data_IF_430514529908
#
_entry.id   IF_430514529908
#
_cell.length_a   1.000
_cell.length_b   1.000
_cell.length_c   1.000
_cell.angle_alpha   90.00
_cell.angle_beta   90.00
_cell.angle_gamma   90.00
#
_symmetry.space_group_name_H-M   'P 1'
#
loop_
_entity.id
_entity.type
_entity.pdbx_description
1 polymer ?
#
# COMPACT_ATOMS: atom_id res chain seq x y z
N UNK A 1 -35.31 -31.66 -29.60
CA UNK A 1 -34.72 -32.13 -27.81
C UNK A 1 -33.58 -31.19 -27.44
N UNK A 2 -32.42 -32.35 -28.25
CA UNK A 2 -31.15 -32.02 -27.44
C UNK A 2 -30.59 -30.67 -28.08
N UNK A 3 -31.20 -29.55 -29.22
CA UNK A 3 -30.74 -28.39 -29.50
C UNK A 3 -31.17 -27.28 -28.15
N UNK A 4 -32.42 -28.01 -27.85
CA UNK A 4 -32.89 -27.00 -27.07
C UNK A 4 -32.26 -27.09 -25.63
N UNK A 5 -32.02 -28.55 -25.07
CA UNK A 5 -31.21 -28.43 -23.86
C UNK A 5 -29.50 -27.93 -23.74
N UNK A 6 -28.99 -27.71 -24.87
CA UNK A 6 -27.97 -27.07 -25.36
C UNK A 6 -28.26 -25.52 -25.25
N UNK A 7 -29.12 -25.02 -25.61
CA UNK A 7 -29.22 -23.74 -25.76
C UNK A 7 -29.72 -22.97 -24.26
N UNK A 8 -30.78 -23.85 -23.83
CA UNK A 8 -31.00 -23.56 -22.56
C UNK A 8 -29.44 -23.61 -21.19
N UNK A 9 -28.76 -24.19 -21.55
CA UNK A 9 -27.60 -24.40 -20.65
C UNK A 9 -26.67 -23.54 -20.73
N UNK A 10 -26.48 -23.30 -22.50
CA UNK A 10 -25.37 -21.99 -22.86
C UNK A 10 -26.28 -20.71 -22.14
N UNK A 11 -27.70 -20.72 -21.86
CA UNK A 11 -28.51 -19.50 -21.48
C UNK A 11 -28.13 -18.96 -20.19
N UNK A 12 -28.35 -19.86 -19.18
CA UNK A 12 -28.30 -20.05 -17.94
C UNK A 12 -26.49 -20.11 -17.36
N UNK A 13 -25.73 -20.78 -18.57
CA UNK A 13 -24.29 -20.72 -18.00
C UNK A 13 -24.11 -18.76 -18.36
N UNK A 14 -24.61 -18.41 -19.44
CA UNK A 14 -24.23 -16.96 -19.82
C UNK A 14 -24.86 -16.06 -18.23
N UNK A 15 -26.05 -16.16 -18.31
CA UNK A 15 -27.13 -15.65 -17.07
C UNK A 15 -26.31 -15.40 -15.84
N UNK A 16 -25.37 -17.18 -15.10
CA UNK A 16 -24.55 -17.10 -14.01
C UNK A 16 -23.12 -16.24 -14.46
N UNK A 17 -22.81 -16.09 -15.19
CA UNK A 17 -21.77 -15.57 -15.69
C UNK A 17 -21.91 -13.85 -15.32
N UNK A 18 -22.48 -13.75 -16.04
CA UNK A 18 -23.02 -12.04 -16.01
C UNK A 18 -23.31 -11.88 -14.64
N UNK A 19 -24.02 -12.38 -13.89
CA UNK A 19 -24.86 -12.06 -12.82
C UNK A 19 -23.47 -12.84 -11.54
N UNK A 20 -22.24 -13.18 -11.71
CA UNK A 20 -21.05 -13.25 -11.37
C UNK A 20 -20.21 -11.80 -11.49
N UNK A 21 -20.41 -11.68 -12.77
CA UNK A 21 -19.29 -10.56 -12.96
C UNK A 21 -20.30 -9.03 -12.39
N UNK A 22 -21.74 -8.70 -12.70
CA UNK A 22 -22.35 -7.27 -12.04
C UNK A 22 -22.00 -7.47 -10.31
N UNK A 23 -21.81 -6.01 -10.12
CA UNK A 23 -21.27 -5.54 -8.96
C UNK A 23 -21.62 -4.08 -9.57
N UNK A 24 -22.33 -3.84 -8.24
CA UNK A 24 -23.11 -1.78 -8.39
C UNK A 24 -21.83 -1.26 -8.42
N UNK A 25 -21.12 -0.84 -9.43
CA UNK A 25 -19.81 -0.08 -8.98
C UNK A 25 -20.35 1.53 -8.96
N UNK A 26 -20.19 2.47 -7.66
CA UNK A 26 -20.55 3.81 -7.91
C UNK A 26 -20.15 4.56 -9.26
N UNK A 27 -21.24 5.72 -9.46
CA UNK A 27 -21.44 6.38 -10.47
C UNK A 27 -20.55 7.34 -11.30
N UNK A 28 -19.70 7.93 -10.30
CA UNK A 28 -18.28 8.34 -10.32
C UNK A 28 -17.06 7.80 -10.75
N UNK A 29 -17.19 6.18 -11.05
CA UNK A 29 -16.04 5.51 -11.69
C UNK A 29 -16.03 5.93 -13.19
N UNK A 30 -15.11 6.15 -13.57
CA UNK A 30 -15.17 6.42 -15.33
C UNK A 30 -15.70 4.77 -15.84
N UNK A 31 -14.82 4.26 -16.07
CA UNK A 31 -14.89 2.98 -16.67
C UNK A 31 -15.35 1.74 -15.95
N UNK A 32 -16.68 1.69 -15.22
CA UNK A 32 -17.34 0.89 -14.46
C UNK A 32 -17.52 -0.87 -14.83
N UNK A 33 -17.22 -1.01 -16.37
CA UNK A 33 -17.42 -2.43 -16.82
C UNK A 33 -16.27 -3.22 -16.88
N UNK A 34 -15.06 -1.94 -17.01
CA UNK A 34 -13.69 -2.95 -16.57
C UNK A 34 -13.60 -2.97 -15.15
N UNK A 35 -13.50 -2.29 -14.57
CA UNK A 35 -13.82 -2.11 -12.76
C UNK A 35 -14.57 -3.66 -12.84
N UNK A 36 -15.71 -3.85 -13.08
CA UNK A 36 -16.32 -5.10 -12.33
C UNK A 36 -15.66 -6.13 -12.81
N UNK A 37 -15.14 -6.59 -14.59
CA UNK A 37 -14.79 -7.58 -14.54
C UNK A 37 -13.52 -7.59 -13.87
N UNK A 38 -12.42 -6.83 -13.73
CA UNK A 38 -11.35 -6.29 -12.61
C UNK A 38 -11.63 -7.07 -11.20
N UNK A 39 -12.84 -6.72 -10.66
CA UNK A 39 -13.29 -7.45 -9.53
C UNK A 39 -13.82 -8.66 -9.50
N UNK A 40 -14.86 -9.16 -10.57
CA UNK A 40 -15.04 -10.17 -10.22
C UNK A 40 -14.10 -11.45 -10.84
N UNK A 41 -12.76 -10.80 -11.26
CA UNK A 41 -11.28 -11.44 -11.47
C UNK A 41 -10.82 -11.98 -10.35
N UNK A 42 -10.37 -10.47 -8.90
CA UNK A 42 -10.01 -10.86 -7.98
C UNK A 42 -10.86 -11.74 -7.42
N UNK A 43 -12.43 -11.42 -6.98
CA UNK A 43 -13.43 -12.31 -6.29
C UNK A 43 -12.84 -13.93 -6.44
N UNK A 44 -12.74 -14.26 -7.84
CA UNK A 44 -12.58 -15.47 -8.41
C UNK A 44 -10.97 -16.01 -8.01
N UNK A 45 -10.10 -15.27 -8.02
CA UNK A 45 -9.09 -15.45 -7.37
C UNK A 45 -9.35 -16.14 -5.57
N UNK A 46 -9.76 -14.87 -5.09
CA UNK A 46 -9.63 -15.52 -3.60
C UNK A 46 -10.52 -16.43 -3.09
N UNK A 47 -11.74 -16.75 -3.91
CA UNK A 47 -12.67 -18.30 -3.57
C UNK A 47 -11.84 -19.24 -3.94
N UNK A 48 -10.69 -19.51 -5.00
CA UNK A 48 -9.44 -20.23 -5.92
C UNK A 48 -8.90 -20.82 -4.27
N UNK A 49 -8.19 -19.04 -4.01
CA UNK A 49 -6.62 -19.69 -2.76
C UNK A 49 -7.75 -19.79 -1.69
N UNK A 50 -9.16 -19.29 -1.23
CA UNK A 50 -9.39 -19.64 -0.23
C UNK A 50 -9.64 -21.57 -0.18
N UNK A 51 -10.31 -21.54 -1.39
CA UNK A 51 -10.70 -23.48 -1.65
C UNK A 51 -9.07 -24.16 -1.15
N UNK A 52 -8.13 -23.57 -1.90
CA UNK A 52 -6.89 -24.44 -1.87
C UNK A 52 -6.44 -24.59 -0.64
N UNK A 53 -6.83 -23.38 0.19
CA UNK A 53 -6.37 -23.37 1.76
C UNK A 53 -6.70 -24.26 2.61
N UNK A 54 -7.98 -24.65 2.22
CA UNK A 54 -9.26 -25.11 2.98
C UNK A 54 -9.21 -26.49 2.68
N UNK A 55 -8.26 -27.22 1.59
CA UNK A 55 -8.15 -28.56 1.23
C UNK A 55 -6.60 -28.43 1.60
N UNK A 56 -5.65 -27.66 1.96
CA UNK A 56 -4.43 -28.12 2.67
C UNK A 56 -3.58 -27.62 1.61
N UNK A 57 -3.88 -27.59 0.36
CA UNK A 57 -2.77 -27.53 -0.95
C UNK A 57 -2.02 -26.65 -0.70
N UNK A 58 -2.59 -25.13 -0.43
CA UNK A 58 -0.83 -24.29 -0.03
C UNK A 58 -1.90 -23.01 0.86
N UNK A 59 -1.13 -22.75 1.25
CA UNK A 59 -1.53 -21.12 2.14
C UNK A 59 -2.51 -20.12 1.58
N UNK A 60 -3.13 -19.13 1.74
CA UNK A 60 -3.67 -18.10 1.19
C UNK A 60 -3.12 -17.28 0.39
N UNK A 61 -2.15 -16.69 1.20
CA UNK A 61 -1.16 -15.85 0.84
C UNK A 61 -0.29 -16.40 -0.33
N UNK A 62 0.53 -18.09 -0.24
CA UNK A 62 1.18 -18.28 -1.53
C UNK A 62 0.46 -18.66 -2.43
N UNK A 63 -0.83 -19.02 -2.77
CA UNK A 63 -2.18 -18.83 -3.79
C UNK A 63 -1.89 -17.38 -4.11
N UNK A 64 -1.90 -16.51 -3.71
CA UNK A 64 -1.90 -14.52 -4.19
C UNK A 64 -0.51 -14.39 -4.87
N UNK A 65 -0.33 -15.37 -4.18
CA UNK A 65 1.69 -14.54 -4.70
C UNK A 65 1.69 -15.61 -6.13
N UNK A 66 1.59 -16.52 -6.34
CA UNK A 66 1.78 -17.22 -7.62
C UNK A 66 0.74 -16.29 -8.98
N UNK A 67 -0.01 -15.27 -8.71
CA UNK A 67 -0.59 -14.15 -9.10
C UNK A 67 0.67 -13.14 -9.68
N UNK A 68 1.25 -12.76 -8.76
CA UNK A 68 2.13 -11.71 -8.73
C UNK A 68 3.07 -12.11 -9.28
N UNK A 69 3.38 -13.46 -9.00
CA UNK A 69 4.81 -14.17 -9.97
C UNK A 69 4.32 -14.46 -11.89
N UNK A 70 2.98 -14.62 -12.14
CA UNK A 70 2.51 -14.88 -13.46
C UNK A 70 2.86 -13.27 -14.07
N UNK A 71 2.77 -12.55 -13.18
CA UNK A 71 3.14 -10.98 -13.72
C UNK A 71 4.77 -10.13 -13.48
N UNK A 72 5.36 -11.51 -13.41
CA UNK A 72 6.73 -10.76 -13.07
C UNK A 72 7.66 -10.44 -14.56
N UNK A 73 8.13 -9.35 -14.93
CA UNK A 73 8.65 -8.89 -16.20
C UNK A 73 10.38 -8.87 -15.41
N UNK A 74 11.08 -9.28 -16.31
CA UNK A 74 12.63 -9.37 -16.35
C UNK A 74 13.23 -8.06 -16.26
N UNK A 75 14.60 -7.80 -15.50
CA UNK A 75 14.95 -6.59 -15.49
C UNK A 75 15.66 -6.19 -16.63
N UNK A 76 14.52 -5.86 -17.80
CA UNK A 76 15.37 -5.05 -18.95
C UNK A 76 15.41 -3.38 -19.15
N UNK A 77 16.68 -3.56 -20.09
CA UNK A 77 16.78 -2.08 -20.19
C UNK A 77 16.18 -1.67 -21.75
N UNK A 78 16.06 -0.69 -21.47
CA UNK A 78 15.91 -0.05 -22.95
C UNK A 78 16.56 1.34 -23.27
N UNK A 79 16.24 1.97 -24.06
CA UNK A 79 17.35 3.62 -24.66
C UNK A 79 16.98 4.44 -23.69
N UNK A 80 16.14 4.54 -22.94
CA UNK A 80 15.71 5.46 -21.96
C UNK A 80 16.56 5.17 -20.17
N UNK A 81 15.96 4.26 -20.27
CA UNK A 81 16.42 3.52 -18.55
C UNK A 81 17.53 1.79 -18.61
N UNK A 82 18.23 2.26 -17.85
CA UNK A 82 18.82 1.07 -17.21
C UNK A 82 18.22 0.37 -15.96
N UNK A 83 18.12 -1.09 -16.37
CA UNK A 83 17.02 -1.91 -14.85
C UNK A 83 17.88 -2.83 -14.71
N UNK A 84 18.42 -2.98 -13.52
CA UNK A 84 19.25 -4.13 -12.89
C UNK A 84 18.53 -5.04 -11.83
N UNK A 85 18.43 -6.30 -11.52
CA UNK A 85 18.48 -6.53 -10.19
C UNK A 85 19.76 -6.48 -9.35
N UNK A 86 19.84 -6.30 -8.35
CA UNK A 86 20.86 -6.07 -7.16
C UNK A 86 20.47 -6.29 -5.61
N UNK A 87 21.46 -6.53 -4.96
CA UNK A 87 21.63 -6.69 -3.50
C UNK A 87 21.56 -5.11 -2.49
N UNK A 88 21.11 -4.16 -1.94
CA UNK A 88 21.70 -3.56 -0.94
C UNK A 88 21.55 -3.82 0.37
N UNK A 89 22.05 -3.90 1.37
CA UNK A 89 22.27 -4.42 2.71
C UNK A 89 21.57 -5.97 2.71
N UNK A 90 22.45 -6.62 1.67
CA UNK A 90 21.66 -7.79 1.07
C UNK A 90 20.18 -8.33 1.52
N UNK A 91 19.52 -7.18 0.92
CA UNK A 91 18.07 -6.87 0.57
C UNK A 91 18.37 -6.95 -1.07
N UNK A 92 17.05 -8.04 -1.73
CA UNK A 92 17.26 -7.47 -3.07
C UNK A 92 16.54 -6.39 -3.55
N UNK A 93 17.19 -5.48 -4.70
CA UNK A 93 16.29 -4.29 -5.28
C UNK A 93 16.41 -4.42 -6.98
N UNK A 94 15.58 -3.59 -7.61
CA UNK A 94 15.55 -3.45 -8.54
C UNK A 94 16.04 -1.91 -8.96
N UNK A 95 17.27 -1.78 -9.57
CA UNK A 95 17.79 -0.29 -9.92
C UNK A 95 16.93 0.20 -11.18
N UNK A 96 16.84 1.09 -11.24
CA UNK A 96 16.62 1.84 -12.34
C UNK A 96 17.27 3.22 -13.09
N UNK A 97 17.96 3.69 -13.70
CA UNK A 97 19.23 4.43 -13.97
C UNK A 97 18.60 5.18 -15.36
N UNK A 98 18.51 6.42 -14.88
CA UNK A 98 18.11 7.19 -16.24
C UNK A 98 18.91 7.15 -17.31
N UNK A 99 19.17 7.22 -18.24
CA UNK A 99 20.17 7.61 -19.23
C UNK A 99 20.67 8.62 -20.27
N UNK A 100 19.03 9.42 -19.73
CA UNK A 100 19.06 10.82 -20.24
C UNK A 100 20.17 11.64 -19.70
N UNK A 101 21.09 12.34 -20.41
CA UNK A 101 21.91 13.39 -19.93
C UNK A 101 21.90 14.21 -18.90
N UNK A 102 22.62 14.25 -17.61
CA UNK A 102 21.91 15.20 -16.70
C UNK A 102 23.06 16.42 -16.59
N UNK A 103 22.61 17.61 -16.44
CA UNK A 103 23.61 18.58 -16.37
C UNK A 103 24.03 19.07 -14.54
N UNK A 104 23.70 18.09 -14.09
CA UNK A 104 24.43 18.01 -12.33
C UNK A 104 23.62 16.61 -11.70
N UNK A 105 24.04 16.59 -10.39
CA UNK A 105 23.17 15.34 -9.49
C UNK A 105 21.82 15.71 -10.27
N UNK A 106 21.39 14.16 -9.79
CA UNK A 106 20.21 13.26 -9.89
C UNK A 106 19.20 13.52 -8.91
N UNK A 107 17.86 13.40 -8.60
CA UNK A 107 16.65 13.15 -7.82
C UNK A 107 16.85 11.92 -7.22
N UNK A 108 16.30 11.19 -6.12
CA UNK A 108 16.41 9.90 -6.12
C UNK A 108 14.79 9.37 -5.66
N UNK A 109 14.53 7.88 -5.75
CA UNK A 109 12.92 7.72 -5.12
C UNK A 109 13.20 6.25 -4.69
N UNK A 110 13.41 5.74 -3.79
CA UNK A 110 13.35 4.95 -2.96
C UNK A 110 11.96 4.20 -3.02
N UNK A 111 11.95 3.30 -4.13
CA UNK A 111 10.00 2.72 -3.64
C UNK A 111 9.73 1.30 -3.37
N UNK A 112 8.79 1.78 -2.61
CA UNK A 112 8.19 -0.30 -1.75
C UNK A 112 6.50 -0.26 -2.16
N UNK A 113 7.17 -1.31 -2.59
CA UNK A 113 5.64 -2.15 -3.53
C UNK A 113 4.75 -1.64 -2.14
N UNK A 114 3.35 -2.05 -2.52
CA UNK A 114 1.97 -2.48 -1.89
C UNK A 114 2.01 -3.89 -1.86
N UNK A 115 0.69 -4.83 -1.49
CA UNK A 115 0.04 -6.04 -1.42
C UNK A 115 0.41 -6.35 -0.13
N UNK A 116 -0.15 -5.61 0.77
CA UNK A 116 -0.59 -5.98 2.23
C UNK A 116 0.45 -7.12 2.84
N UNK A 117 1.99 -6.68 2.91
CA UNK A 117 2.83 -6.97 3.13
C UNK A 117 3.18 -8.74 3.26
N UNK A 118 1.81 -9.04 2.27
CA UNK A 118 2.29 -10.71 2.08
C UNK A 118 2.51 -11.23 0.39
N UNK A 119 1.72 -9.91 -0.40
CA UNK A 119 2.22 -9.96 -2.18
C UNK A 119 2.72 -8.95 -2.33
N UNK A 120 2.95 -9.06 -3.62
CA UNK A 120 3.51 -8.02 -4.92
C UNK A 120 5.65 -8.27 -4.84
N UNK A 121 5.68 -7.88 -5.77
CA UNK A 121 7.30 -7.90 -6.12
C UNK A 121 7.67 -6.55 -7.04
N UNK A 122 8.95 -6.20 -6.69
CA UNK A 122 9.26 -5.21 -7.20
C UNK A 122 9.63 -5.30 -8.71
N UNK A 123 9.29 -6.67 -9.43
CA UNK A 123 9.58 -6.88 -10.59
C UNK A 123 8.45 -7.19 -11.50
N UNK A 124 7.65 -7.47 -10.76
CA UNK A 124 5.96 -7.16 -11.29
C UNK A 124 5.64 -6.05 -12.41
N UNK A 125 5.01 -6.05 -13.31
CA UNK A 125 4.79 -5.83 -14.62
C UNK A 125 4.06 -3.99 -14.34
N UNK A 126 3.01 -4.01 -13.27
CA UNK A 126 2.77 -2.58 -12.89
C UNK A 126 4.03 -1.99 -12.11
N UNK A 127 4.58 -2.29 -10.82
CA UNK A 127 5.57 -2.07 -10.62
C UNK A 127 6.65 -1.76 -11.48
N UNK A 128 6.94 -1.97 -12.32
CA UNK A 128 8.38 -2.21 -13.07
C UNK A 128 7.95 -0.85 -14.03
N UNK A 129 6.61 -0.59 -14.65
CA UNK A 129 6.28 0.02 -15.37
C UNK A 129 6.05 1.74 -15.00
N UNK A 130 5.63 1.50 -13.11
CA UNK A 130 5.43 2.57 -12.12
C UNK A 130 6.90 3.42 -12.12
N UNK A 131 7.88 2.47 -11.79
CA UNK A 131 8.59 3.10 -11.58
C UNK A 131 10.21 3.12 -12.47
N UNK A 132 9.89 2.47 -14.03
CA UNK A 132 10.65 2.95 -14.76
C UNK A 132 10.25 4.34 -15.39
N UNK A 133 8.71 4.39 -15.25
CA UNK A 133 8.10 6.00 -15.64
C UNK A 133 8.08 6.88 -15.07
N UNK A 134 8.38 6.61 -13.59
CA UNK A 134 9.07 7.43 -12.22
C UNK A 134 10.35 7.99 -12.64
N UNK A 135 11.35 7.01 -13.06
CA UNK A 135 12.75 7.26 -12.83
C UNK A 135 12.58 8.14 -14.51
N UNK A 136 12.16 7.94 -16.09
CA UNK A 136 12.41 8.23 -16.91
C UNK A 136 11.99 9.63 -16.86
N UNK A 137 10.56 10.10 -16.34
CA UNK A 137 9.73 11.47 -16.40
C UNK A 137 10.68 12.36 -15.12
N UNK A 138 11.26 11.79 -14.21
CA UNK A 138 12.10 12.90 -12.69
C UNK A 138 13.51 12.96 -13.42
N UNK A 139 13.97 11.48 -14.59
CA UNK A 139 15.60 11.89 -14.32
C UNK A 139 16.05 11.45 -13.01
N UNK A 140 15.35 10.30 -12.25
CA UNK A 140 15.46 10.45 -10.91
C UNK A 140 16.30 8.43 -11.60
N UNK A 141 17.09 8.59 -9.89
CA UNK A 141 17.68 7.21 -9.88
C UNK A 141 16.30 6.52 -8.84
N UNK A 142 15.88 5.66 -9.48
CA UNK A 142 15.11 4.48 -8.39
C UNK A 142 15.05 3.37 -7.81
N UNK A 143 15.60 3.32 -6.68
CA UNK A 143 15.32 1.76 -5.92
C UNK A 143 14.10 1.27 -5.47
N UNK A 144 13.57 0.46 -6.56
CA UNK A 144 12.44 -0.76 -5.90
C UNK A 144 12.87 -1.69 -4.95
N UNK A 145 12.17 -1.99 -3.58
CA UNK A 145 12.96 -2.54 -3.03
C UNK A 145 11.87 -3.61 -2.78
N UNK A 146 13.27 -4.85 -3.15
CA UNK A 146 11.96 -6.06 -2.86
C UNK A 146 12.06 -6.79 -1.43
N UNK A 147 11.48 -6.61 -0.52
CA UNK A 147 11.44 -6.78 0.77
C UNK A 147 10.43 -7.68 0.84
N UNK A 148 11.07 -8.64 2.08
CA UNK A 148 10.75 -10.32 2.48
C UNK A 148 9.08 -10.30 3.14
N UNK A 149 8.23 -11.24 2.28
CA UNK A 149 6.99 -11.13 2.65
C UNK A 149 6.62 -12.09 3.79
N UNK A 150 5.34 -11.90 4.03
CA UNK A 150 4.20 -12.79 5.24
C UNK A 150 3.89 -13.60 4.45
N UNK A 151 3.34 -14.79 5.41
CA UNK A 151 3.43 -15.37 6.31
C UNK A 151 4.59 -16.17 6.53
N UNK A 152 5.91 -15.92 5.37
CA UNK A 152 7.11 -16.71 5.74
C UNK A 152 7.92 -15.51 6.38
N UNK A 153 7.83 -14.53 6.25
CA UNK A 153 8.58 -13.54 7.32
C UNK A 153 7.49 -12.68 7.38
N UNK A 154 7.12 -12.57 9.41
CA UNK A 154 6.41 -11.57 9.55
C UNK A 154 6.95 -10.62 10.15
N UNK A 155 6.36 -9.70 10.36
CA UNK A 155 6.50 -8.16 11.06
C UNK A 155 8.24 -8.11 12.22
N UNK A 156 8.90 -7.59 12.35
CA UNK A 156 9.46 -6.76 11.72
C UNK A 156 10.11 -6.45 10.73
N UNK A 157 10.08 -7.99 10.09
CA UNK A 157 11.52 -8.02 8.84
C UNK A 157 10.69 -7.53 7.62
N UNK A 158 10.21 -7.05 7.17
CA UNK A 158 9.52 -6.23 6.00
C UNK A 158 10.22 -4.73 6.33
N UNK A 159 10.19 -4.10 7.33
CA UNK A 159 10.35 -2.59 8.05
C UNK A 159 11.82 -2.99 7.71
N UNK A 160 12.74 -4.09 8.55
CA UNK A 160 14.17 -3.94 8.71
C UNK A 160 14.46 -3.94 7.26
N UNK A 161 13.74 -4.68 6.14
CA UNK A 161 14.40 -4.84 5.12
C UNK A 161 14.48 -3.49 4.16
N UNK A 162 13.46 -2.91 4.37
CA UNK A 162 13.18 -1.41 3.85
C UNK A 162 14.21 -0.11 4.19
N UNK A 163 14.36 -0.21 5.83
CA UNK A 163 15.03 0.65 6.72
C UNK A 163 16.43 0.06 5.91
N UNK A 164 16.79 -0.58 6.18
CA UNK A 164 18.38 -0.87 5.99
C UNK A 164 18.80 -0.98 4.87
N UNK A 165 17.98 -0.96 3.49
CA UNK A 165 18.03 -0.33 1.91
C UNK A 165 18.22 1.06 2.09
N UNK A 166 16.65 1.83 2.75
CA UNK A 166 17.27 2.93 2.95
C UNK A 166 18.52 3.87 3.62
N UNK A 167 18.94 3.31 4.47
CA UNK A 167 20.09 4.00 4.96
C UNK A 167 21.27 3.20 4.60
N UNK A 168 21.67 1.92 3.66
CA UNK A 168 22.68 2.43 3.19
C UNK A 168 22.76 2.66 1.46
N UNK A 169 21.24 2.87 0.94
CA UNK A 169 21.54 3.78 0.11
C UNK A 169 21.79 6.19 0.62
N UNK A 170 21.04 5.93 1.71
CA UNK A 170 21.21 7.45 2.03
C UNK A 170 22.71 8.04 2.40
N UNK A 171 24.03 6.46 2.35
CA UNK A 171 25.28 7.16 2.78
C UNK A 171 26.32 7.46 1.73
N UNK A 172 26.59 8.43 1.96
CA UNK A 172 27.02 9.77 0.94
C UNK A 172 27.79 8.94 -0.17
N UNK A 173 29.22 7.61 -0.35
CA UNK A 173 29.57 7.08 -0.74
C UNK A 173 28.56 6.52 -2.02
N UNK A 174 27.77 5.73 -1.91
CA UNK A 174 26.77 5.56 -2.33
C UNK A 174 25.65 6.10 -2.94
N UNK A 175 24.95 7.59 -2.53
CA UNK A 175 25.31 8.86 -3.16
C UNK A 175 25.85 9.36 -4.50
N UNK A 176 26.64 9.58 -3.79
CA UNK A 176 28.10 10.09 -5.15
C UNK A 176 28.21 8.82 -6.28
N UNK A 177 28.28 7.01 -5.72
CA UNK A 177 28.34 6.09 -7.10
C UNK A 177 27.45 6.20 -7.81
N UNK A 178 26.10 6.76 -7.43
CA UNK A 178 24.89 6.75 -8.77
C UNK A 178 24.68 8.22 -9.28
N UNK A 179 25.23 9.40 -8.84
CA UNK A 179 25.77 11.17 -8.99
C UNK A 179 24.02 11.24 -8.57
N UNK A 180 23.62 11.12 -7.44
CA UNK A 180 22.77 11.79 -6.63
C UNK A 180 22.98 12.58 -5.53
N UNK A 181 21.86 13.42 -6.01
CA UNK A 181 21.68 14.94 -4.96
C UNK A 181 21.62 14.36 -3.25
N UNK A 182 22.00 14.68 -2.19
CA UNK A 182 21.78 14.40 -1.39
C UNK A 182 20.55 14.95 -0.59
N UNK A 183 19.94 16.56 -1.40
CA UNK A 183 18.87 17.26 -0.71
C UNK A 183 17.59 16.43 -2.04
N UNK A 184 17.57 15.97 -2.85
CA UNK A 184 16.71 15.58 -3.53
C UNK A 184 16.46 14.08 -3.56
N UNK A 185 16.05 13.55 -2.01
CA UNK A 185 15.42 11.88 -2.18
C UNK A 185 14.86 11.75 -1.74
N UNK A 186 13.48 11.07 -2.24
CA UNK A 186 11.75 11.29 -1.81
C UNK A 186 11.99 9.07 -1.23
N UNK A 187 11.40 8.99 -0.36
CA UNK A 187 10.59 8.12 0.20
C UNK A 187 9.68 7.60 -0.39
N UNK A 188 9.49 6.66 -1.12
CA UNK A 188 7.49 6.58 -1.54
C UNK A 188 7.31 4.73 -1.27
N UNK A 189 5.69 4.87 -1.24
CA UNK A 189 5.21 3.48 -1.85
C UNK A 189 3.89 4.04 -1.29
N UNK A 190 3.07 2.28 -2.11
CA UNK A 190 1.49 2.67 -2.59
C UNK A 190 1.02 1.11 -1.04
N UNK A 191 -0.16 1.20 -0.52
CA UNK A 191 -0.68 1.09 0.24
C UNK A 191 -0.02 0.25 1.77
N UNK A 192 0.81 -0.93 1.54
CA UNK A 192 1.29 -1.64 3.00
C UNK A 192 2.84 -0.86 2.53
N UNK A 193 3.39 -0.61 1.24
CA UNK A 193 4.68 -0.05 0.37
C UNK A 193 4.51 1.78 1.54
N UNK A 194 3.04 2.08 1.39
CA UNK A 194 3.33 3.54 1.81
C UNK A 194 3.27 3.08 3.17
N UNK A 195 3.00 2.43 3.89
CA UNK A 195 2.93 2.21 5.24
C UNK A 195 4.59 2.45 5.63
N UNK A 196 5.37 1.31 5.12
CA UNK A 196 6.26 1.01 4.96
C UNK A 196 7.32 2.78 4.64
N UNK A 197 7.06 3.25 4.16
CA UNK A 197 7.55 4.41 3.46
C UNK A 197 7.66 5.50 4.42
N UNK A 198 6.18 5.59 5.27
CA UNK A 198 5.49 6.29 6.19
C UNK A 198 6.91 6.03 7.53
N UNK A 199 6.68 4.81 8.15
CA UNK A 199 7.26 3.98 9.07
C UNK A 199 8.85 4.29 9.02
N UNK A 200 9.49 4.40 8.04
CA UNK A 200 10.88 4.72 7.63
C UNK A 200 11.56 6.04 7.44
N UNK A 201 10.41 6.90 6.95
CA UNK A 201 10.87 8.19 7.69
C UNK A 201 10.63 8.59 8.76
N UNK A 202 9.70 8.28 9.74
CA UNK A 202 9.81 8.37 11.13
C UNK A 202 11.19 7.83 12.05
N UNK A 203 11.15 6.55 11.38
CA UNK A 203 12.62 6.14 12.25
C UNK A 203 14.10 7.03 11.92
N UNK A 204 14.13 7.21 10.84
CA UNK A 204 15.45 7.81 9.93
C UNK A 204 15.56 9.75 10.72
N UNK A 205 14.18 9.52 10.93
CA UNK A 205 14.53 11.19 12.52
C UNK A 205 15.44 10.85 13.83
N UNK A 206 15.41 9.34 13.93
CA UNK A 206 15.30 9.04 15.57
C UNK A 206 16.78 8.59 15.04
N UNK A 207 17.50 8.39 14.24
CA UNK A 207 18.77 7.52 13.62
C UNK A 207 19.82 8.45 13.52
N UNK A 208 20.02 8.71 14.85
CA UNK A 208 21.29 9.83 14.33
C UNK A 208 22.87 9.40 13.69
N UNK A 209 22.82 7.94 13.04
CA UNK A 209 23.91 7.51 11.88
C UNK A 209 23.35 8.06 10.89
N UNK A 210 22.31 8.31 10.24
CA UNK A 210 21.98 8.70 8.91
C UNK A 210 21.94 10.70 9.24
N UNK A 211 22.89 10.82 8.36
CA UNK A 211 22.95 12.12 8.26
C UNK A 211 22.49 12.98 6.85
N UNK A 212 22.08 12.11 5.97
CA UNK A 212 21.07 12.72 4.92
C UNK A 212 19.53 12.48 4.91
N UNK A 213 18.85 13.42 5.40
CA UNK A 213 17.95 13.79 5.38
C UNK A 213 16.89 13.58 3.97
N UNK A 214 15.83 12.61 4.27
CA UNK A 214 14.83 13.00 2.94
C UNK A 214 14.17 14.18 3.15
N UNK A 215 14.39 14.62 1.80
CA UNK A 215 13.65 15.79 1.05
C UNK A 215 11.91 15.80 0.97
N UNK A 216 11.63 14.25 0.45
CA UNK A 216 10.09 14.24 0.61
C UNK A 216 10.05 12.85 0.74
N UNK A 217 8.61 12.85 1.81
CA UNK A 217 7.70 11.45 1.65
C UNK A 217 6.36 11.25 0.96
N UNK A 218 6.08 10.28 -0.04
CA UNK A 218 5.14 10.29 -0.78
C UNK A 218 4.44 8.87 -0.46
N UNK A 219 3.21 9.07 -0.15
CA UNK A 219 2.21 7.94 0.94
C UNK A 219 0.99 7.58 -0.04
N UNK A 220 0.94 6.43 -0.69
CA UNK A 220 -0.19 6.26 -1.81
C UNK A 220 -1.26 5.65 -0.98
N UNK A 221 -2.62 5.79 -1.14
CA UNK A 221 -3.19 5.46 -0.41
C UNK A 221 -3.20 4.55 1.08
N UNK A 222 -1.80 4.47 1.80
CA UNK A 222 -1.40 4.09 2.91
C UNK A 222 -2.20 3.48 3.98
N UNK A 223 -1.82 2.47 4.26
CA UNK A 223 -2.59 1.76 5.85
C UNK A 223 -1.35 1.83 6.75
N UNK A 224 -2.57 2.47 7.58
CA UNK A 224 -1.83 3.58 8.93
C UNK A 224 -1.53 3.29 10.05
N UNK A 225 -2.73 2.18 10.42
CA UNK A 225 -3.50 2.01 11.93
C UNK A 225 -3.93 0.49 11.85
N UNK A 226 -3.71 0.15 12.91
CA UNK A 226 -4.62 -1.53 12.92
C UNK A 226 -5.42 -1.38 13.77
N UNK A 227 -5.65 -0.23 15.12
CA UNK A 227 -6.34 0.04 16.29
C UNK A 227 -7.95 0.06 15.96
N UNK A 228 -8.25 0.51 15.25
CA UNK A 228 -9.93 0.70 14.60
C UNK A 228 -10.03 0.24 13.47
N UNK A 229 -10.25 -0.63 13.23
CA UNK A 229 -11.26 -1.29 11.76
C UNK A 229 -12.68 -1.52 11.26
N UNK A 230 -13.08 -0.35 12.02
CA UNK A 230 -14.92 0.56 12.10
C UNK A 230 -14.40 1.89 12.08
N UNK A 231 -13.52 2.43 11.16
CA UNK A 231 -13.69 3.57 10.79
C UNK A 231 -14.68 3.67 9.57
N UNK A 232 -15.78 5.25 9.45
CA UNK A 232 -16.26 5.41 8.66
C UNK A 232 -16.26 4.86 7.40
N UNK A 233 -15.15 4.41 6.84
CA UNK A 233 -13.93 4.09 5.20
C UNK A 233 -14.04 3.02 5.57
N UNK A 234 -13.86 2.11 6.39
CA UNK A 234 -13.86 0.89 6.74
C UNK A 234 -15.45 0.22 6.49
N UNK A 235 -16.48 0.57 7.21
CA UNK A 235 -17.87 0.37 6.95
C UNK A 235 -18.46 0.79 5.82
N UNK A 236 -18.24 1.93 4.76
CA UNK A 236 -18.75 2.44 3.82
C UNK A 236 -17.97 1.17 2.55
N UNK A 237 -16.59 1.23 2.55
CA UNK A 237 -16.17 0.28 1.64
C UNK A 237 -15.95 -1.22 1.75
N UNK A 238 -16.36 -1.26 3.08
CA UNK A 238 -16.76 -2.75 3.68
C UNK A 238 -16.46 -4.13 2.05
N UNK A 239 -17.59 -4.06 0.92
CA UNK A 239 -17.47 -4.80 0.15
C UNK A 239 -16.94 -4.43 -1.26
N UNK A 240 -16.06 -2.93 -1.45
CA UNK A 240 -15.74 -2.27 -2.60
C UNK A 240 -14.55 -2.98 -3.16
N UNK A 241 -14.41 -2.99 -4.17
CA UNK A 241 -13.37 -3.66 -5.40
C UNK A 241 -11.79 -3.66 -4.84
N UNK A 242 -11.25 -4.76 -5.53
CA UNK A 242 -9.67 -4.69 -4.77
C UNK A 242 -9.21 -5.27 -2.87
N UNK A 243 -9.96 -4.13 -2.80
CA UNK A 243 -9.63 -4.38 -1.40
C UNK A 243 -10.84 -4.25 -0.24
N UNK A 244 -12.10 -5.46 -0.07
CA UNK A 244 -12.60 -5.60 0.85
C UNK A 244 -11.90 -5.64 2.15
N UNK A 245 -12.58 -5.08 3.30
CA UNK A 245 -12.34 -4.82 4.68
C UNK A 245 -11.63 -6.00 5.40
N UNK A 246 -12.48 -7.32 4.91
CA UNK A 246 -12.30 -9.06 5.43
C UNK A 246 -10.18 -9.07 4.65
N UNK A 247 -10.06 -8.65 3.84
CA UNK A 247 -8.76 -9.21 2.90
C UNK A 247 -7.63 -7.55 3.95
N UNK A 248 -8.60 -6.82 3.82
CA UNK A 248 -7.34 -6.01 4.84
C UNK A 248 -7.42 -6.41 5.67
N UNK A 249 -8.17 -7.36 6.91
CA UNK A 249 -7.89 -7.41 8.33
C UNK A 249 -7.38 -8.99 8.19
N UNK A 250 -6.85 -10.25 7.11
CA UNK A 250 -6.33 -11.09 6.40
C UNK A 250 -4.69 -10.28 6.42
N UNK A 251 -4.68 -9.46 5.81
CA UNK A 251 -3.31 -8.71 5.56
C UNK A 251 -2.55 -8.19 6.91
N UNK A 252 -3.44 -7.85 7.42
CA UNK A 252 -2.84 -6.91 9.15
C UNK A 252 -2.56 -8.27 10.12
N UNK A 253 -3.59 -9.02 9.65
CA UNK A 253 -3.45 -10.46 10.70
C UNK A 253 -1.92 -11.10 10.33
N UNK A 254 -2.14 -11.55 9.06
CA UNK A 254 -1.14 -12.35 8.37
C UNK A 254 0.61 -11.62 8.71
N UNK A 255 0.61 -10.37 8.67
CA UNK A 255 1.45 -9.42 8.77
C UNK A 255 2.07 -9.96 10.49
N UNK A 256 1.22 -10.55 11.07
CA UNK A 256 1.80 -10.39 12.40
C UNK A 256 1.69 -12.07 12.71
N UNK A 257 1.34 -12.64 12.39
CA UNK A 257 0.69 -14.17 13.21
C UNK A 257 -0.21 -14.80 11.48
N UNK A 258 -0.28 -16.13 11.58
CA UNK A 258 -1.70 -16.71 10.92
C UNK A 258 -2.06 -17.74 12.02
N UNK A 259 -2.13 -17.27 13.07
CA UNK A 259 -3.11 -17.28 14.39
C UNK A 259 -4.36 -16.78 14.25
N UNK A 260 -5.55 -17.44 14.06
CA UNK A 260 -7.35 -16.83 13.82
C UNK A 260 -7.48 -16.07 14.89
N UNK A 261 -7.17 -16.40 15.92
CA UNK A 261 -7.81 -15.63 17.03
C UNK A 261 -7.70 -14.36 17.05
N UNK A 262 -6.47 -13.71 16.43
CA UNK A 262 -6.08 -12.00 16.21
C UNK A 262 -7.22 -12.08 15.28
N UNK A 263 -7.01 -12.16 14.06
CA UNK A 263 -7.78 -11.95 12.97
C UNK A 263 -9.21 -12.21 12.87
N UNK A 264 -10.05 -12.57 13.90
CA UNK A 264 -11.31 -12.65 14.76
C UNK A 264 -11.51 -11.74 15.50
N UNK A 265 -10.69 -11.31 16.11
CA UNK A 265 -10.68 -9.85 17.09
C UNK A 265 -10.39 -9.06 16.52
N UNK A 266 -9.42 -8.86 15.32
CA UNK A 266 -9.38 -8.06 14.26
C UNK A 266 -10.82 -7.90 13.60
N UNK A 267 -11.06 -8.53 13.07
CA UNK A 267 -12.63 -8.60 11.95
C UNK A 267 -13.51 -8.49 12.96
N UNK A 268 -13.75 -8.34 14.25
CA UNK A 268 -14.43 -7.79 15.10
C UNK A 268 -14.55 -6.35 15.95
N UNK A 269 -13.43 -6.18 15.44
CA UNK A 269 -12.35 -4.37 15.78
C UNK A 269 -12.57 -4.69 17.74
N UNK A 270 -12.07 -6.01 18.22
CA UNK A 270 -12.31 -6.48 19.83
C UNK A 270 -11.04 -7.02 19.88
N UNK A 271 -9.63 -5.95 19.20
CA UNK A 271 -7.81 -6.95 19.73
C UNK A 271 -7.15 -6.40 21.14
N UNK A 272 -7.88 -4.80 20.94
CA UNK A 272 -7.07 -3.72 21.46
C UNK A 272 -7.36 -3.98 22.98
N UNK A 273 -6.68 -4.30 23.88
CA UNK A 273 -6.88 -4.21 24.90
C UNK A 273 -6.82 -2.80 26.00
N UNK A 274 -7.56 -2.95 27.14
CA UNK A 274 -7.52 -1.35 27.99
C UNK A 274 -6.58 -0.67 28.04
N UNK A 275 -5.23 -1.54 28.38
CA UNK A 275 -4.10 -1.17 28.62
C UNK A 275 -3.32 -0.51 27.57
N UNK A 276 -4.12 -0.58 26.37
CA UNK A 276 -3.56 0.06 24.98
C UNK A 276 -4.66 1.15 24.80
N UNK A 277 -6.00 1.24 25.21
CA UNK A 277 -6.38 2.18 25.20
C UNK A 277 -6.53 3.63 25.42
N UNK A 278 -5.24 4.28 25.89
CA UNK A 278 -4.39 5.36 25.71
C UNK A 278 -3.85 5.51 24.08
N UNK A 279 -4.00 4.63 23.57
CA UNK A 279 -3.22 4.91 22.08
C UNK A 279 -4.64 5.19 20.71
N UNK A 280 -5.81 4.97 21.27
CA UNK A 280 -6.92 5.19 20.32
C UNK A 280 -7.00 7.52 20.43
N UNK A 281 -6.52 7.89 21.36
CA UNK A 281 -6.49 9.38 20.73
C UNK A 281 -6.06 9.37 19.70
N UNK A 282 -4.81 8.31 18.86
CA UNK A 282 -4.08 9.00 18.17
C UNK A 282 -5.01 8.05 16.40
N UNK A 283 -5.90 7.61 17.19
CA UNK A 283 -7.12 7.32 15.88
C UNK A 283 -8.40 7.81 16.16
N UNK A 284 -8.41 8.82 16.84
CA UNK A 284 -9.65 9.23 16.96
C UNK A 284 -10.58 9.77 15.69
N UNK A 285 -11.18 9.08 15.25
CA UNK A 285 -11.71 9.97 14.18
C UNK A 285 -12.78 11.16 14.21
N UNK A 286 -13.47 10.78 15.53
CA UNK A 286 -14.61 12.08 15.51
C UNK A 286 -13.88 13.21 15.60
N UNK A 287 -12.55 13.34 16.23
CA UNK A 287 -11.31 14.57 15.77
C UNK A 287 -10.85 14.74 14.70
N UNK A 288 -10.25 13.36 14.34
CA UNK A 288 -9.76 13.59 12.80
C UNK A 288 -10.02 13.69 11.53
N UNK A 289 -11.36 13.41 11.45
CA UNK A 289 -11.99 13.30 10.14
C UNK A 289 -12.76 14.70 10.08
N UNK A 290 -13.03 14.98 8.05
CA UNK A 290 -13.97 16.04 8.46
C UNK A 290 -15.10 15.93 8.99
N UNK A 291 -16.04 16.85 8.63
CA UNK A 291 -17.82 16.14 8.82
C UNK A 291 -18.13 15.61 8.04
N UNK A 292 -17.44 15.90 6.73
CA UNK A 292 -18.24 14.86 5.18
C UNK A 292 -17.78 14.13 5.03
N UNK A 293 -16.60 13.46 5.72
CA UNK A 293 -16.52 12.15 5.75
C UNK A 293 -16.74 10.80 6.93
N UNK A 294 -17.13 11.63 7.57
CA UNK A 294 -18.04 11.12 9.22
C UNK A 294 -19.45 10.83 8.18
N UNK A 295 -20.05 11.54 7.50
CA UNK A 295 -21.48 11.01 6.96
C UNK A 295 -22.11 10.73 8.22
N UNK A 296 -22.96 9.86 8.19
CA UNK A 296 -23.74 8.93 9.19
C UNK A 296 -23.14 8.21 10.41
N UNK A 297 -22.06 8.11 10.25
CA UNK A 297 -21.48 7.32 11.06
C UNK A 297 -21.56 7.52 12.55
N UNK A 298 -21.96 7.43 13.44
CA UNK A 298 -21.89 7.21 15.09
C UNK A 298 -20.67 6.77 15.46
N UNK A 299 -19.82 7.64 16.24
CA UNK A 299 -18.72 7.38 17.37
C UNK A 299 -19.13 6.78 18.18
N UNK A 300 -18.44 5.34 18.38
CA UNK A 300 -18.67 4.54 19.42
C UNK A 300 -17.40 4.50 20.00
N UNK A 301 -17.48 4.36 21.67
CA UNK A 301 -15.86 4.22 22.05
C UNK A 301 -15.76 2.25 21.50
N UNK A 302 -14.16 2.23 21.51
CA UNK A 302 -13.78 1.09 21.29
C UNK A 302 -14.61 -0.27 21.93
N UNK A 303 -14.45 -1.06 21.65
CA UNK A 303 -14.72 -2.76 22.52
C UNK A 303 -13.28 -3.31 23.07
N UNK A 304 -12.66 -3.10 24.14
CA UNK A 304 -11.59 -3.42 24.92
C UNK A 304 -11.47 -5.21 24.49
N UNK A 305 -10.63 -5.63 23.73
CA UNK A 305 -10.05 -7.11 23.52
C UNK A 305 -9.24 -7.51 24.90
N UNK A 306 -8.95 -8.90 24.19
CA UNK A 306 -8.43 -9.51 25.18
C UNK A 306 -6.74 -9.05 25.77
N UNK A 307 -6.03 -8.88 26.75
CA UNK A 307 -4.86 -8.73 27.03
C UNK A 307 -3.27 -9.18 26.56
N UNK A 308 -3.83 -11.08 26.34
CA UNK A 308 -3.04 -12.37 25.72
C UNK A 308 -2.84 -11.91 24.10
N UNK A 309 -3.55 -11.36 23.73
CA UNK A 309 -3.71 -11.16 22.36
C UNK A 309 -2.49 -10.33 21.59
N UNK A 310 -2.07 -9.25 22.52
CA UNK A 310 -1.69 -8.20 22.74
C UNK A 310 -0.44 -8.64 23.21
N UNK A 311 0.17 -9.22 24.29
CA UNK A 311 1.32 -9.55 24.62
C UNK A 311 1.51 -10.86 23.98
N UNK A 312 0.68 -12.23 23.24
CA UNK A 312 1.02 -12.71 21.85
C UNK A 312 1.91 -12.47 20.79
N UNK A 313 1.08 -11.28 20.38
CA UNK A 313 1.21 -10.05 19.44
C UNK A 313 1.32 -8.84 19.65
N UNK A 314 2.47 -8.35 20.21
CA UNK A 314 2.18 -6.81 20.30
C UNK A 314 2.66 -6.18 19.11
N UNK A 315 3.23 -6.92 18.45
CA UNK A 315 3.52 -5.85 16.36
C UNK A 315 2.38 -4.93 16.47
N UNK A 316 0.70 -5.30 16.05
CA UNK A 316 -0.05 -4.68 16.07
C UNK A 316 -0.05 -3.02 16.88
N UNK A 317 0.51 -3.15 17.87
CA UNK A 317 0.80 -1.79 18.73
C UNK A 317 1.87 -1.05 18.45
N UNK A 318 2.93 -1.31 17.51
CA UNK A 318 4.32 -0.94 17.54
C UNK A 318 3.99 0.16 16.09
N UNK A 319 4.62 1.03 16.41
CA UNK A 319 4.35 2.56 15.24
C UNK A 319 5.34 2.29 13.96
N UNK A 320 6.14 1.12 13.86
CA UNK A 320 7.14 0.90 12.93
C UNK A 320 5.81 -0.27 12.08
N UNK A 321 4.66 -0.78 12.46
CA UNK A 321 3.70 -1.09 11.94
C UNK A 321 2.30 -0.53 11.54
N UNK A 322 2.03 0.35 12.34
CA UNK A 322 0.97 1.54 12.69
C UNK A 322 1.56 2.54 12.56
N UNK A 323 2.04 3.46 11.70
CA UNK A 323 2.43 5.01 12.16
C UNK A 323 1.87 5.78 12.41
N UNK A 324 0.93 5.76 12.18
CA UNK A 324 -0.02 7.11 12.81
C UNK A 324 -0.80 6.75 14.22
N UNK A 325 0.41 5.61 15.04
CA UNK A 325 -0.01 5.46 16.29
C UNK A 325 1.27 6.28 16.85
N UNK A 326 2.47 6.98 16.00
CA UNK A 326 3.62 7.98 16.53
C UNK A 326 2.71 9.07 16.83
N UNK A 327 3.82 9.22 18.41
CA UNK A 327 3.34 10.66 18.98
C UNK A 327 3.59 12.22 18.31
N UNK A 328 2.64 12.69 18.45
CA UNK A 328 2.97 14.19 17.73
C UNK A 328 4.34 14.66 18.02
N UNK A 329 5.24 14.93 19.06
CA UNK A 329 6.54 15.01 18.95
C UNK A 329 7.48 14.02 18.09
N UNK A 330 7.12 12.86 17.61
CA UNK A 330 8.20 12.29 16.32
C UNK A 330 7.30 12.33 15.43
N UNK A 331 6.21 13.17 15.20
CA UNK A 331 5.89 13.60 13.87
C UNK A 331 6.93 14.74 13.19
N UNK A 332 6.91 15.73 14.61
CA UNK A 332 7.76 16.91 14.13
C UNK A 332 9.00 16.86 13.32
N UNK A 333 9.62 17.18 12.54
CA UNK A 333 10.29 17.39 11.30
C UNK A 333 10.33 16.29 10.26
N UNK A 334 9.46 15.68 10.09
CA UNK A 334 8.88 14.59 9.12
C UNK A 334 9.32 15.41 7.67
N UNK A 335 9.79 14.79 6.61
CA UNK A 335 10.08 15.55 5.29
C UNK A 335 8.45 15.91 4.82
N UNK A 336 8.87 16.75 3.59
CA UNK A 336 7.38 17.10 2.79
C UNK A 336 6.64 16.31 2.59
N UNK A 337 5.77 16.04 2.75
CA UNK A 337 4.34 14.96 2.65
C UNK A 337 3.72 14.91 1.74
N UNK A 338 3.68 14.45 0.90
CA UNK A 338 2.33 13.66 -0.27
C UNK A 338 1.62 12.58 -0.08
N UNK A 339 0.50 12.94 0.43
CA UNK A 339 -0.38 12.03 0.51
C UNK A 339 -1.54 11.72 -0.58
N UNK A 340 -1.83 10.47 -1.37
CA UNK A 340 -2.78 10.07 -2.25
C UNK A 340 -4.00 9.00 -1.40
N UNK A 341 -5.26 9.87 -1.54
CA UNK A 341 -5.92 8.59 -0.92
C UNK A 341 -7.49 8.74 -1.98
N UNK A 342 -8.00 7.67 -1.92
CA UNK A 342 -9.17 7.19 -2.58
C UNK A 342 -10.17 7.23 -1.96
N UNK A 343 -11.64 7.41 -2.53
CA UNK A 343 -12.83 7.74 -1.54
C UNK A 343 -13.26 6.00 -1.56
N UNK A 344 -13.32 5.36 -2.90
CA UNK A 344 -13.64 3.74 -2.10
C UNK A 344 -12.65 3.05 -2.10
N UNK A 345 -12.06 3.63 -0.67
CA UNK A 345 -11.05 2.94 -0.29
C UNK A 345 -11.38 2.52 0.95
N UNK A 346 -10.95 1.24 1.85
CA UNK A 346 -11.26 1.00 3.54
C UNK A 346 -9.86 2.02 4.34
N UNK A 347 -8.95 2.20 3.27
CA UNK A 347 -7.99 3.01 4.34
C UNK A 347 -7.98 4.44 3.51
N UNK A 348 -9.31 4.94 3.15
CA UNK A 348 -9.19 6.21 3.38
C UNK A 348 -9.02 7.25 4.23
N UNK A 349 -9.62 6.55 5.20
CA UNK A 349 -9.53 7.46 6.82
C UNK A 349 -8.32 7.79 7.22
N UNK A 350 -7.81 6.62 7.44
CA UNK A 350 -6.32 6.25 7.43
C UNK A 350 -5.21 6.78 7.06
N UNK A 351 -5.34 7.72 5.58
CA UNK A 351 -4.70 8.79 5.07
C UNK A 351 -5.10 9.95 5.83
N UNK A 352 -6.16 10.19 5.70
CA UNK A 352 -6.88 11.68 6.05
C UNK A 352 -6.80 11.85 7.65
N UNK A 353 -6.66 11.06 8.18
CA UNK A 353 -5.88 11.17 9.89
C UNK A 353 -4.45 11.17 9.67
N UNK A 354 -3.59 10.56 8.98
CA UNK A 354 -2.17 11.16 9.07
C UNK A 354 -2.09 12.38 8.42
N UNK A 355 -2.67 12.83 7.58
CA UNK A 355 -2.73 14.15 6.90
C UNK A 355 -3.15 15.05 8.00
N UNK A 356 -4.06 15.32 8.85
CA UNK A 356 -4.48 16.57 9.63
C UNK A 356 -3.06 16.04 11.07
N UNK A 357 -3.01 15.23 11.49
CA UNK A 357 -1.71 15.07 12.69
C UNK A 357 -0.78 15.28 12.15
N UNK A 358 -0.18 15.49 10.95
CA UNK A 358 1.14 15.94 10.36
C UNK A 358 1.37 17.00 10.26
N UNK A 359 0.10 17.75 9.61
CA UNK A 359 -0.57 19.44 9.50
C UNK A 359 0.03 19.84 10.48
N UNK A 360 -0.80 19.32 12.35
CA UNK A 360 -0.95 19.60 13.40
C UNK A 360 0.60 19.40 13.89
N UNK A 361 1.16 18.67 13.28
CA UNK A 361 2.48 18.48 13.88
C UNK A 361 3.50 19.34 12.99
N UNK A 362 3.20 20.31 12.24
CA UNK A 362 3.92 21.49 11.37
C UNK A 362 4.78 20.94 10.28
N UNK A 363 3.79 19.44 9.98
CA UNK A 363 4.82 19.14 8.39
C UNK A 363 4.19 19.89 7.14
N UNK A 364 4.75 20.40 6.60
CA UNK A 364 3.88 20.61 4.88
C UNK A 364 3.37 19.04 4.30
N UNK A 365 2.12 19.59 3.73
CA UNK A 365 1.53 17.88 3.31
C UNK A 365 0.37 18.47 2.07
N UNK A 366 0.83 18.08 1.33
CA UNK A 366 -0.23 18.06 0.31
C UNK A 366 -0.89 16.51 0.30
N UNK A 367 -2.42 16.89 0.92
CA UNK A 367 -3.29 15.72 0.63
C UNK A 367 -4.46 15.80 -1.16
N UNK A 368 -3.84 14.58 -1.61
CA UNK A 368 -4.51 14.48 -2.66
C UNK A 368 -5.46 13.60 -2.47
N UNK A 369 -6.58 14.07 -2.34
CA UNK A 369 -7.84 13.06 -2.59
C UNK A 369 -9.12 12.66 -4.01
N UNK A 370 -8.82 11.28 -4.65
CA UNK A 370 -9.29 11.17 -5.54
C UNK A 370 -10.70 10.81 -5.43
N UNK A 371 -11.78 11.45 -5.66
CA UNK A 371 -12.62 11.01 -4.95
C UNK A 371 -13.73 9.72 -6.19
N UNK A 372 -12.74 9.52 -7.47
CA UNK A 372 -13.50 8.81 -8.46
C UNK A 372 -12.14 7.09 -8.45
N UNK A 373 -11.69 7.06 -7.27
CA UNK A 373 -10.76 6.00 -6.85
C UNK A 373 -11.00 5.33 -6.34
N UNK A 374 -10.57 3.70 -6.38
CA UNK A 374 -10.36 3.37 -5.44
C UNK A 374 -8.90 2.51 -4.96
N UNK A 375 -8.98 1.53 -4.24
CA UNK A 375 -7.67 1.03 -3.69
C UNK A 375 -7.05 0.47 -4.55
N UNK A 376 -5.45 0.54 -4.86
CA UNK A 376 -5.13 0.17 -5.98
C UNK A 376 -5.05 0.34 -7.42
N UNK A 377 -6.16 1.88 -7.41
CA UNK A 377 -6.02 2.21 -8.94
C UNK A 377 -5.08 2.61 -9.25
N UNK A 378 -3.61 3.10 -8.90
CA UNK A 378 -2.65 3.64 -9.36
C UNK A 378 -1.96 2.42 -10.09
N UNK A 379 -2.36 1.26 -9.60
CA UNK A 379 -1.31 -0.39 -10.43
C UNK A 379 -1.78 -0.54 -11.84
N UNK A 380 -3.17 -0.01 -12.38
CA UNK A 380 -3.85 -0.17 -13.05
C UNK A 380 -3.57 0.72 -14.54
N UNK A 381 -2.07 0.46 -14.59
CA UNK A 381 -1.54 1.22 -15.38
C UNK A 381 -1.02 0.81 -16.85
N UNK A 382 -0.94 -1.01 -17.09
CA UNK A 382 -0.54 -1.62 -18.09
C UNK A 382 -1.50 -2.48 -17.88
N UNK A 383 -1.85 -3.30 -19.62
CA UNK A 383 -2.46 -4.11 -20.20
C UNK A 383 -2.42 -5.38 -19.56
N UNK A 384 -3.31 -6.23 -19.28
CA UNK A 384 -4.51 -6.20 -19.67
C UNK A 384 -5.52 -5.30 -19.08
N UNK A 385 -5.45 -4.87 -18.22
CA UNK A 385 -5.94 -4.58 -17.21
C UNK A 385 -6.57 -2.92 -16.37
N UNK A 386 -5.64 -1.94 -17.99
CA UNK A 386 -5.26 -0.70 -17.54
C UNK A 386 -6.81 0.22 -18.08
N UNK A 387 -6.58 1.05 -16.36
CA UNK A 387 -7.52 2.29 -16.34
C UNK A 387 -7.22 3.52 -16.29
N UNK A 388 -7.85 4.36 -17.06
CA UNK A 388 -7.58 5.86 -17.17
C UNK A 388 -7.41 6.46 -15.88
N UNK A 389 -8.30 5.77 -14.68
CA UNK A 389 -7.97 6.30 -13.62
C UNK A 389 -6.92 6.33 -12.89
N UNK A 390 -5.88 4.95 -13.18
CA UNK A 390 -4.81 4.92 -12.86
C UNK A 390 -3.36 5.70 -13.71
N UNK A 391 -3.68 5.67 -14.66
CA UNK A 391 -3.25 6.64 -15.40
C UNK A 391 -3.14 8.04 -14.96
N UNK A 392 -4.29 8.50 -14.62
CA UNK A 392 -4.05 10.04 -13.91
C UNK A 392 -3.95 10.07 -12.51
N UNK A 393 -3.59 9.04 -11.97
CA UNK A 393 -3.54 9.25 -10.74
C UNK A 393 -1.32 8.77 -10.43
N UNK A 394 -1.27 8.02 -11.24
CA UNK A 394 0.40 8.00 -11.77
C UNK A 394 1.01 9.60 -11.90
N UNK A 395 0.12 10.12 -13.16
CA UNK A 395 0.50 11.17 -13.92
C UNK A 395 0.84 12.59 -12.42
N UNK A 396 -0.37 12.33 -11.32
CA UNK A 396 -0.40 13.49 -10.82
C UNK A 396 0.94 13.19 -9.37
N UNK A 397 0.80 11.53 -9.49
CA UNK A 397 1.98 11.34 -8.28
C UNK A 397 3.29 11.85 -8.90
N UNK A 398 3.34 11.68 -10.06
CA UNK A 398 4.73 12.42 -10.99
C UNK A 398 4.66 14.05 -10.89
N UNK A 399 3.76 14.69 -11.61
CA UNK A 399 3.72 15.62 -11.15
C UNK A 399 3.86 16.48 -10.16
N UNK A 400 3.38 16.00 -9.43
CA UNK A 400 4.04 16.59 -7.89
C UNK A 400 5.36 16.25 -7.35
N UNK A 401 5.70 15.34 -7.54
CA UNK A 401 7.18 14.98 -7.17
C UNK A 401 8.38 15.97 -8.17
N UNK A 402 7.67 15.88 -9.47
CA UNK A 402 8.63 16.81 -10.11
C UNK A 402 8.54 17.93 -9.69
N UNK A 403 7.78 18.81 -9.17
CA UNK A 403 7.79 20.12 -8.46
C UNK A 403 8.44 20.26 -7.24
N UNK A 404 8.46 19.19 -7.06
CA UNK A 404 8.96 19.18 -4.80
C UNK A 404 9.82 18.81 -4.67
N UNK A 405 10.22 17.25 -5.78
CA UNK A 405 11.87 16.59 -5.51
C UNK A 405 12.54 17.35 -6.90
#
# INVERSE_FOLDING_TARGET
VEMGAKLLCLFLASALIAYYIYTPIPEDVEEPWKVMLITASFRAMGHLAEVADRLGMMHYMDALMLLTAAEYVAPTSDENITVTDTEFSNVAVRLYLPRRASDGLRRAVIYFHGGGWCVGDAGMKSYDHLTRWTSNMLNAVVVSVNYRLAPKYRFPVQFEDVYSVTKFFLQSSVLSQYGVDPDRICVAGDSAGGNLAAAVAQQLLKDSEVKTKLKVQALVYPALQTLDLNLPSYQENEYKPILPKLLMVKFWSEYFTSDSSLREAMASNRHVPVESSHLFHFVNWSNLLPEELKKDCVYTSPTYGSSELAQKYPGFLDTRAAPLLASDAQLRGLPLTYILTCEHDVLRDDGVMYAERLRAAGVSVTHDHAKDAFHGAMMFVSSPAELAVGHRLLKRYIEWLNDNL
#
